data_IF_921678411036
#
_entry.id   IF_921678411036
#
_cell.length_a   1.000
_cell.length_b   1.000
_cell.length_c   1.000
_cell.angle_alpha   90.00
_cell.angle_beta   90.00
_cell.angle_gamma   90.00
#
_symmetry.space_group_name_H-M   'P 1'
#
loop_
_entity.id
_entity.type
_entity.pdbx_description
1 polymer ?
#
# COMPACT_ATOMS: atom_id res chain seq x y z
N UNK A 1 5.80 29.08 12.37
CA UNK A 1 4.61 27.63 13.01
C UNK A 1 4.82 27.15 11.29
N UNK A 2 5.83 26.60 10.49
CA UNK A 2 6.13 26.18 9.02
C UNK A 2 7.19 25.02 8.93
N UNK A 3 7.02 23.91 10.15
CA UNK A 3 7.87 22.79 10.16
C UNK A 3 7.17 21.19 10.03
N UNK A 4 5.64 21.42 10.17
CA UNK A 4 4.72 20.38 9.57
C UNK A 4 4.31 19.92 8.55
N UNK A 5 4.82 20.81 7.50
CA UNK A 5 3.84 20.24 5.97
C UNK A 5 5.43 19.51 5.02
N UNK A 6 6.55 19.69 5.37
CA UNK A 6 7.58 18.55 5.09
C UNK A 6 8.26 17.76 5.47
N UNK A 7 7.47 17.08 6.76
CA UNK A 7 7.39 15.79 7.20
C UNK A 7 6.11 14.91 6.68
N UNK A 8 5.24 14.97 6.20
CA UNK A 8 3.75 14.57 5.82
C UNK A 8 4.72 13.84 4.14
N UNK A 9 5.20 14.77 3.28
CA UNK A 9 6.13 14.51 2.42
C UNK A 9 7.33 13.13 2.26
N UNK A 10 7.18 12.74 3.37
CA UNK A 10 8.64 11.40 3.69
C UNK A 10 7.57 10.40 4.47
N UNK A 11 6.29 10.79 5.26
CA UNK A 11 5.55 10.05 6.33
C UNK A 11 4.72 9.16 5.00
N UNK A 12 4.46 9.74 3.99
CA UNK A 12 3.36 8.73 3.20
C UNK A 12 3.91 8.06 2.46
N UNK A 13 5.24 7.83 1.82
CA UNK A 13 5.54 6.33 1.04
C UNK A 13 6.05 5.87 2.03
N UNK A 14 6.50 6.01 3.35
CA UNK A 14 6.59 4.95 4.48
C UNK A 14 5.66 4.08 5.32
N UNK A 15 4.41 4.74 5.40
CA UNK A 15 3.08 4.47 5.75
C UNK A 15 2.72 3.25 4.63
N UNK A 16 2.81 3.86 3.03
CA UNK A 16 2.31 2.67 2.32
C UNK A 16 3.39 1.51 2.79
N UNK A 17 4.67 1.64 2.06
CA UNK A 17 5.59 0.45 2.82
C UNK A 17 5.34 -0.41 4.19
N UNK A 18 4.78 0.23 5.25
CA UNK A 18 4.61 -0.34 5.98
C UNK A 18 3.09 -1.55 5.63
N UNK A 19 1.74 -0.70 5.36
CA UNK A 19 0.75 -1.14 4.87
C UNK A 19 0.65 -2.07 3.64
N UNK A 20 1.72 -2.30 2.54
CA UNK A 20 2.16 -3.17 1.72
C UNK A 20 2.46 -4.27 2.79
N UNK A 21 3.56 -4.64 3.62
CA UNK A 21 3.91 -5.52 4.74
C UNK A 21 3.07 -6.23 5.34
N UNK A 22 2.32 -5.47 5.88
CA UNK A 22 1.18 -5.89 6.57
C UNK A 22 0.04 -6.75 5.75
N UNK A 23 -0.43 -6.18 4.44
CA UNK A 23 -1.20 -6.91 3.80
C UNK A 23 -0.94 -8.06 3.13
N UNK A 24 0.59 -7.96 2.85
CA UNK A 24 1.29 -9.43 2.09
C UNK A 24 1.38 -10.80 3.28
N UNK A 25 1.06 -10.40 4.46
CA UNK A 25 1.10 -10.54 5.93
C UNK A 25 0.26 -11.71 5.96
N UNK A 26 -1.17 -10.38 5.54
CA UNK A 26 -2.27 -11.06 5.74
C UNK A 26 -2.85 -11.95 5.01
N UNK A 27 -2.63 -11.74 3.68
CA UNK A 27 -2.46 -12.69 2.49
C UNK A 27 -1.99 -13.74 2.65
N UNK A 28 -1.11 -13.95 2.80
CA UNK A 28 -0.13 -15.52 3.37
C UNK A 28 -0.64 -15.83 4.33
N UNK A 29 -1.30 -15.50 5.60
CA UNK A 29 -2.08 -16.47 6.93
C UNK A 29 -3.00 -16.61 6.28
N UNK A 30 -3.68 -15.60 5.58
CA UNK A 30 -5.10 -15.90 5.14
C UNK A 30 -5.40 -17.28 4.45
N UNK A 31 -4.21 -17.39 3.47
CA UNK A 31 -3.89 -18.58 2.52
C UNK A 31 -3.42 -20.07 3.29
N UNK A 32 -3.06 -19.74 4.07
CA UNK A 32 -2.12 -20.74 5.01
C UNK A 32 -3.32 -21.24 5.99
N UNK A 33 -4.02 -20.62 6.54
CA UNK A 33 -5.33 -20.54 7.29
C UNK A 33 -6.55 -21.51 6.56
N UNK A 34 -6.40 -21.23 5.18
CA UNK A 34 -7.54 -21.87 4.43
C UNK A 34 -6.96 -23.52 4.47
N UNK A 35 -5.40 -23.71 3.86
CA UNK A 35 -5.04 -24.72 3.39
C UNK A 35 -4.76 -25.88 4.85
N UNK A 36 -3.98 -25.59 6.01
CA UNK A 36 -4.03 -25.91 7.50
C UNK A 36 -5.55 -25.99 7.92
N UNK A 37 -6.63 -25.17 7.95
CA UNK A 37 -7.56 -25.35 8.41
C UNK A 37 -8.61 -26.00 8.06
N UNK A 38 -8.46 -27.06 7.27
CA UNK A 38 -9.40 -28.02 6.37
C UNK A 38 -9.99 -27.27 5.60
N UNK A 39 -9.58 -26.09 4.75
CA UNK A 39 -9.97 -25.61 3.75
C UNK A 39 -9.08 -26.15 2.22
N UNK A 40 -10.35 -26.39 1.31
CA UNK A 40 -9.44 -26.31 -0.18
C UNK A 40 -8.25 -26.12 -0.56
N UNK A 41 -7.02 -27.01 -0.58
CA UNK A 41 -5.72 -26.66 -0.96
C UNK A 41 -6.02 -25.33 -2.55
N UNK A 42 -6.86 -26.02 -2.89
CA UNK A 42 -6.90 -25.31 -4.42
C UNK A 42 -7.33 -23.43 -4.10
N UNK A 43 -8.17 -23.52 -2.76
CA UNK A 43 -8.40 -21.90 -2.26
C UNK A 43 -7.68 -21.46 -1.88
N UNK A 44 -6.64 -22.03 -1.50
CA UNK A 44 -5.45 -21.59 -0.23
C UNK A 44 -4.71 -21.14 -1.57
N UNK A 45 -4.14 -21.83 -2.42
CA UNK A 45 -3.01 -21.42 -3.72
C UNK A 45 -3.28 -20.30 -4.39
N UNK A 46 -4.77 -20.31 -4.83
CA UNK A 46 -5.94 -19.21 -5.34
C UNK A 46 -5.82 -17.72 -4.51
N UNK A 47 -5.72 -17.61 -3.34
CA UNK A 47 -5.54 -16.74 -2.36
C UNK A 47 -3.78 -16.30 -2.17
N UNK A 48 -2.91 -17.37 -2.45
CA UNK A 48 -1.73 -17.01 -2.16
C UNK A 48 -1.12 -16.27 -3.42
N UNK A 49 -2.01 -16.80 -4.54
CA UNK A 49 -1.12 -16.28 -5.71
C UNK A 49 -1.90 -14.69 -6.11
N UNK A 50 -3.52 -14.71 -5.82
CA UNK A 50 -3.98 -13.80 -6.27
C UNK A 50 -3.77 -12.26 -4.75
N UNK A 51 -3.80 -12.92 -3.97
CA UNK A 51 -3.92 -11.88 -3.09
C UNK A 51 -2.83 -11.00 -2.61
N UNK A 52 -1.32 -11.57 -2.97
CA UNK A 52 -0.21 -10.39 -3.23
C UNK A 52 -0.63 -9.27 -4.78
N UNK A 53 -1.62 -9.91 -5.27
CA UNK A 53 -1.59 -9.21 -6.90
C UNK A 53 -1.98 -8.13 -6.87
N UNK A 54 -3.12 -8.03 -5.30
CA UNK A 54 -4.18 -7.28 -5.15
C UNK A 54 -3.74 -6.18 -4.54
N UNK A 55 -2.71 -6.80 -3.72
CA UNK A 55 -1.76 -6.15 -2.68
C UNK A 55 -1.07 -5.00 -3.22
N UNK A 56 -0.25 -5.47 -4.16
CA UNK A 56 0.54 -4.60 -4.83
C UNK A 56 0.03 -3.54 -5.87
N UNK A 57 -1.24 -4.01 -6.68
CA UNK A 57 -2.06 -3.11 -7.41
C UNK A 57 -2.17 -1.99 -6.42
N UNK A 58 -2.87 -2.56 -5.18
CA UNK A 58 -3.52 -1.08 -4.63
C UNK A 58 -2.56 -0.66 -3.98
N UNK A 59 -1.50 -1.11 -3.37
CA UNK A 59 -0.61 0.02 -3.08
C UNK A 59 0.44 0.48 -3.96
N UNK A 60 0.30 0.10 -4.99
CA UNK A 60 1.07 1.03 -6.51
C UNK A 60 -0.22 2.20 -7.07
N UNK A 61 -1.53 1.92 -6.85
CA UNK A 61 -2.13 3.17 -7.21
C UNK A 61 -2.32 4.40 -5.84
N UNK A 62 -2.63 3.84 -4.13
CA UNK A 62 -2.18 4.66 -3.41
C UNK A 62 -0.96 5.34 -3.52
N UNK A 63 0.39 4.85 -3.82
CA UNK A 63 1.41 6.08 -4.22
C UNK A 63 1.14 6.72 -5.28
N UNK A 64 0.91 6.28 -6.27
CA UNK A 64 0.75 7.64 -7.07
C UNK A 64 -0.39 8.55 -7.22
N UNK A 65 -1.34 8.05 -6.34
CA UNK A 65 -2.59 9.31 -5.86
C UNK A 65 -1.74 10.44 -5.00
N UNK A 66 -1.11 9.93 -4.15
CA UNK A 66 -0.08 10.33 -3.41
C UNK A 66 0.93 11.17 -3.80
N UNK A 67 1.84 10.78 -4.78
CA UNK A 67 2.16 11.50 -5.68
C UNK A 67 2.37 12.39 -6.45
N UNK A 68 0.76 11.86 -7.00
CA UNK A 68 0.00 13.35 -7.73
C UNK A 68 -0.34 14.71 -6.16
N UNK A 69 -0.66 14.20 -5.86
CA UNK A 69 -0.80 15.19 -4.75
C UNK A 69 -0.02 16.00 -4.48
N UNK A 70 1.20 15.41 -3.90
CA UNK A 70 2.44 16.02 -3.71
C UNK A 70 2.97 17.01 -4.83
N UNK A 71 2.98 16.52 -6.14
CA UNK A 71 3.04 17.33 -7.42
C UNK A 71 2.21 18.47 -7.42
N UNK A 72 0.75 17.98 -7.48
CA UNK A 72 0.27 19.46 -7.28
C UNK A 72 0.44 20.80 -6.23
N UNK A 73 0.32 20.58 -4.90
CA UNK A 73 0.86 21.03 -3.77
C UNK A 73 2.62 21.89 -4.15
N UNK A 74 3.17 21.55 -5.14
CA UNK A 74 4.10 21.63 -5.43
C UNK A 74 4.50 22.57 -6.53
N UNK A 75 3.08 22.65 -7.48
CA UNK A 75 2.79 23.63 -8.85
C UNK A 75 2.13 24.87 -7.95
N UNK A 76 1.28 24.28 -6.76
CA UNK A 76 0.89 25.98 -6.34
C UNK A 76 1.56 26.75 -5.75
N UNK A 77 2.62 26.50 -5.02
CA UNK A 77 3.84 26.91 -4.17
C UNK A 77 4.61 27.73 -5.22
N UNK A 78 5.08 27.30 -6.83
CA UNK A 78 5.88 28.05 -7.81
C UNK A 78 5.25 28.85 -8.23
N UNK A 79 3.46 29.01 -8.39
CA UNK A 79 2.71 29.95 -8.89
C UNK A 79 2.74 31.02 -8.02
N UNK A 80 2.99 31.29 -6.81
CA UNK A 80 3.14 32.26 -6.12
C UNK A 80 4.07 33.23 -5.53
N UNK A 81 5.37 32.68 -6.37
CA UNK A 81 6.60 33.89 -6.32
C UNK A 81 6.70 34.31 -7.80
#
# INVERSE_FOLDING_TARGET
>A
MHFLLAFDRLITPAIIHFVYWLGITVAVLAGLGSIFGGGSILKGLFVIVVGPIIVRVGCEVLVVLFRINENLVALHDSKQG
#
